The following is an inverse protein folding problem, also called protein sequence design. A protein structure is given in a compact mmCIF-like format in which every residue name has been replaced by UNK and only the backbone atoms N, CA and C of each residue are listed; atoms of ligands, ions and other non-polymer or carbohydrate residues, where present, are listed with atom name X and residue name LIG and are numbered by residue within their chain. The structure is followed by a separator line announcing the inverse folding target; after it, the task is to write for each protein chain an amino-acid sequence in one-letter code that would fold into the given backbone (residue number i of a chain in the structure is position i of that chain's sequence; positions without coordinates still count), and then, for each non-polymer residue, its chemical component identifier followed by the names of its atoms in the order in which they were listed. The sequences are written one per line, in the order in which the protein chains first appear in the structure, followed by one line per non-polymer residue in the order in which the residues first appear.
data_IF_688145767918
#
_entry.id   IF_688145767918
#
_cell.length_a   1.000
_cell.length_b   1.000
_cell.length_c   1.000
_cell.angle_alpha   90.00
_cell.angle_beta   90.00
_cell.angle_gamma   90.00
#
_symmetry.space_group_name_H-M   'P 1'
#
loop_
_entity.id
_entity.type
_entity.pdbx_description
1 polymer ?
#
# COMPACT_ATOMS: atom_id res chain seq x y z
N UNK A 1 -48.06 -23.06 -9.67
CA UNK A 1 -47.17 -21.99 -10.84
C UNK A 1 -45.94 -22.93 -9.58
N UNK A 2 -44.96 -23.31 -10.50
CA UNK A 2 -43.47 -23.66 -9.14
C UNK A 2 -43.12 -22.46 -9.11
N UNK A 3 -42.80 -22.40 -7.47
CA UNK A 3 -41.57 -21.38 -7.39
C UNK A 3 -40.55 -21.56 -8.08
N UNK A 4 -39.81 -20.28 -8.51
CA UNK A 4 -38.60 -20.83 -8.98
C UNK A 4 -38.06 -20.64 -8.15
N UNK A 5 -36.86 -21.78 -7.89
CA UNK A 5 -35.74 -22.13 -6.88
C UNK A 5 -34.95 -20.83 -7.00
N UNK A 6 -34.80 -20.35 -5.97
CA UNK A 6 -33.49 -18.87 -5.79
C UNK A 6 -32.52 -19.69 -5.98
N UNK A 7 -32.13 -19.64 -7.18
CA UNK A 7 -30.05 -19.65 -7.28
C UNK A 7 -29.95 -18.73 -6.39
N UNK A 8 -29.14 -19.23 -5.09
CA UNK A 8 -28.28 -18.95 -4.33
C UNK A 8 -26.60 -19.13 -5.15
N UNK A 9 -26.48 -18.41 -6.40
CA UNK A 9 -25.01 -17.74 -6.20
C UNK A 9 -24.38 -17.05 -5.30
N UNK A 10 -23.88 -18.04 -4.46
CA UNK A 10 -23.18 -17.52 -3.76
C UNK A 10 -21.53 -17.13 -4.67
N UNK A 11 -21.51 -15.99 -4.73
CA UNK A 11 -20.26 -15.68 -5.77
C UNK A 11 -19.02 -16.01 -5.15
N UNK A 12 -18.40 -17.05 -5.82
CA UNK A 12 -17.25 -17.94 -5.19
C UNK A 12 -16.30 -16.88 -5.29
N UNK A 13 -15.65 -16.47 -4.34
CA UNK A 13 -14.32 -15.15 -4.16
C UNK A 13 -13.43 -16.29 -4.22
N UNK A 14 -12.89 -15.84 -5.71
CA UNK A 14 -11.15 -16.34 -6.09
C UNK A 14 -10.14 -15.35 -5.07
N UNK A 15 -8.96 -16.07 -4.64
CA UNK A 15 -7.95 -15.44 -4.18
C UNK A 15 -7.07 -16.14 -4.77
N UNK A 16 -5.78 -15.11 -5.55
CA UNK A 16 -4.31 -15.52 -6.29
C UNK A 16 -3.59 -14.90 -5.46
N UNK A 17 -2.56 -15.69 -4.55
CA UNK A 17 -1.14 -15.32 -3.50
C UNK A 17 -0.22 -16.23 -4.32
N UNK A 18 0.56 -14.90 -5.04
CA UNK A 18 2.07 -15.01 -5.48
C UNK A 18 2.90 -14.21 -4.64
N UNK A 19 4.03 -15.10 -5.10
CA UNK A 19 5.44 -14.37 -4.38
C UNK A 19 6.63 -14.25 -5.54
N UNK A 20 6.96 -13.29 -5.71
CA UNK A 20 7.97 -12.84 -6.47
C UNK A 20 7.69 -13.11 -7.98
N UNK A 21 6.28 -12.32 -7.54
CA UNK A 21 5.36 -12.76 -8.90
C UNK A 21 5.23 -14.18 -9.72
N UNK A 22 6.09 -15.31 -9.53
CA UNK A 22 5.83 -16.20 -10.34
C UNK A 22 5.32 -17.29 -9.51
N UNK A 23 5.51 -17.37 -7.96
CA UNK A 23 5.11 -18.43 -7.45
C UNK A 23 3.73 -18.71 -6.54
N UNK A 24 2.43 -19.32 -7.32
CA UNK A 24 1.57 -18.99 -6.59
C UNK A 24 1.70 -20.20 -5.59
N UNK A 25 0.91 -19.49 -4.58
CA UNK A 25 0.32 -20.28 -3.26
C UNK A 25 -0.85 -21.24 -2.91
N UNK A 26 -0.92 -21.86 -2.23
CA UNK A 26 -1.87 -22.55 -2.08
C UNK A 26 -2.72 -22.13 -0.52
N UNK A 27 -3.30 -21.19 -0.60
CA UNK A 27 -3.94 -19.81 0.22
C UNK A 27 -5.12 -20.82 1.31
N UNK A 28 -5.33 -21.43 2.02
CA UNK A 28 -6.44 -21.62 3.17
C UNK A 28 -6.83 -20.36 3.75
N UNK A 29 -6.59 -19.37 4.52
CA UNK A 29 -6.94 -18.30 4.89
C UNK A 29 -6.26 -16.85 4.36
N UNK A 30 -7.06 -15.74 3.81
CA UNK A 30 -6.27 -14.07 4.31
C UNK A 30 -7.10 -13.63 4.82
N UNK A 31 -6.46 -12.90 5.49
CA UNK A 31 -7.15 -11.71 6.44
C UNK A 31 -6.27 -10.23 6.19
N UNK A 32 -7.13 -9.53 5.70
CA UNK A 32 -6.64 -8.10 5.22
C UNK A 32 -7.04 -6.85 5.90
N UNK A 33 -6.15 -6.00 6.96
CA UNK A 33 -6.05 -5.17 7.21
C UNK A 33 -5.90 -4.04 6.71
N UNK A 34 -6.65 -3.07 6.94
CA UNK A 34 -6.21 -1.62 6.20
C UNK A 34 -6.93 -0.81 6.72
N UNK A 35 -6.21 0.40 7.35
CA UNK A 35 -7.09 1.29 8.38
C UNK A 35 -6.03 2.75 7.06
N UNK A 36 -7.10 4.02 7.59
CA UNK A 36 -6.12 5.08 7.20
C UNK A 36 -5.26 5.69 7.66
N UNK A 37 -4.35 6.54 6.70
CA UNK A 37 -3.26 6.51 7.25
C UNK A 37 -1.95 5.18 7.90
N UNK A 38 -2.62 4.29 7.79
CA UNK A 38 -1.83 3.34 8.38
C UNK A 38 -1.55 2.34 7.37
N UNK A 39 0.02 1.74 7.02
CA UNK A 39 0.78 0.75 6.38
C UNK A 39 -0.59 -0.51 6.15
N UNK A 40 -0.88 -0.79 5.08
CA UNK A 40 -2.10 -1.95 5.29
C UNK A 40 -1.12 -3.47 5.65
N UNK A 41 -1.56 -4.11 6.00
CA UNK A 41 -1.40 -5.90 6.43
C UNK A 41 -1.84 -7.01 5.81
N UNK A 42 -1.59 -8.21 5.52
CA UNK A 42 -1.78 -9.40 5.03
C UNK A 42 -1.36 -10.26 5.83
N UNK A 43 -2.49 -11.38 6.56
CA UNK A 43 -2.38 -12.34 7.03
C UNK A 43 -2.29 -13.77 6.43
N UNK A 44 -2.00 -14.26 5.75
CA UNK A 44 -2.29 -15.58 5.29
C UNK A 44 -1.95 -16.83 5.82
N UNK A 45 -2.49 -17.70 5.83
CA UNK A 45 -2.41 -18.93 6.26
C UNK A 45 -2.21 -19.91 4.51
N UNK A 46 -1.25 -20.55 4.99
CA UNK A 46 -0.64 -21.78 3.94
C UNK A 46 -0.74 -23.27 4.58
N UNK A 47 -1.39 -23.93 3.94
CA UNK A 47 -1.27 -25.64 4.41
C UNK A 47 -0.27 -26.50 4.00
N UNK A 48 0.36 -26.34 2.93
CA UNK A 48 1.66 -26.95 2.78
C UNK A 48 2.42 -26.76 2.72
N UNK A 49 3.58 -27.25 2.22
CA UNK A 49 5.09 -27.29 2.62
C UNK A 49 5.90 -26.57 1.76
N UNK A 50 5.45 -26.90 0.38
CA UNK A 50 5.83 -26.20 -1.01
C UNK A 50 5.18 -24.63 -1.05
N UNK A 51 4.45 -24.41 -0.67
CA UNK A 51 3.85 -22.91 -1.02
C UNK A 51 4.77 -22.16 0.39
N UNK A 52 5.19 -22.97 1.65
CA UNK A 52 6.41 -22.38 2.63
C UNK A 52 7.44 -21.91 2.17
N UNK A 53 8.09 -23.29 1.36
CA UNK A 53 9.16 -23.35 1.28
C UNK A 53 9.47 -21.81 -0.62
N UNK A 54 8.22 -21.26 -1.22
CA UNK A 54 8.33 -20.41 -1.96
C UNK A 54 8.77 -18.72 -0.77
N UNK A 55 8.06 -18.89 -0.02
CA UNK A 55 7.96 -17.46 1.27
C UNK A 55 9.32 -17.68 1.93
N UNK A 56 9.77 -15.93 1.85
CA UNK A 56 10.71 -16.08 2.45
C UNK A 56 10.88 -14.43 3.27
N UNK A 57 11.47 -14.20 3.82
CA UNK A 57 11.10 -12.54 4.40
C UNK A 57 12.03 -11.39 3.48
N UNK A 58 11.48 -10.61 3.31
CA UNK A 58 11.98 -9.60 2.43
C UNK A 58 11.06 -10.00 1.28
N UNK A 59 10.60 -11.44 0.82
CA UNK A 59 10.37 -11.45 -0.39
C UNK A 59 8.66 -10.92 -0.52
N UNK A 60 8.47 -10.64 -2.34
CA UNK A 60 7.15 -9.65 -2.31
C UNK A 60 5.77 -10.39 -2.50
N UNK A 61 5.02 -10.24 -1.52
CA UNK A 61 3.39 -10.24 -1.24
C UNK A 61 2.70 -10.15 -2.45
N UNK A 62 2.33 -10.52 -3.68
CA UNK A 62 0.96 -10.23 -4.03
C UNK A 62 -0.20 -10.98 -3.78
N UNK A 63 -1.39 -10.12 -3.48
CA UNK A 63 -3.31 -10.74 -3.25
C UNK A 63 -4.12 -10.06 -4.44
N UNK A 64 -4.23 -11.21 -5.18
CA UNK A 64 -5.66 -10.56 -6.21
C UNK A 64 -6.83 -10.98 -5.59
N UNK A 65 -7.55 -10.49 -5.81
CA UNK A 65 -9.34 -10.99 -5.59
C UNK A 65 -10.06 -10.86 -6.46
N UNK A 66 -11.04 -11.96 -7.44
CA UNK A 66 -11.63 -11.67 -8.11
C UNK A 66 -12.74 -12.53 -7.69
N UNK A 67 -14.36 -12.62 -8.67
CA UNK A 67 -14.97 -13.40 -8.26
C UNK A 67 -15.41 -14.02 -9.71
N UNK A 68 -15.73 -14.96 -9.30
CA UNK A 68 -16.63 -16.30 -10.59
C UNK A 68 -15.49 -16.54 -11.71
N UNK A 69 -14.36 -16.81 -11.54
CA UNK A 69 -13.48 -17.20 -12.20
C UNK A 69 -13.15 -15.41 -13.63
N UNK A 70 -13.49 -14.80 -12.77
CA UNK A 70 -13.37 -13.27 -14.11
C UNK A 70 -12.16 -12.80 -13.63
N UNK A 71 -12.08 -11.69 -13.61
CA UNK A 71 -10.62 -10.71 -13.61
C UNK A 71 -10.26 -10.67 -12.46
N UNK A 72 -8.94 -10.75 -12.07
CA UNK A 72 -8.75 -10.67 -10.51
C UNK A 72 -8.40 -9.47 -10.73
N UNK A 73 -8.36 -8.53 -9.28
CA UNK A 73 -7.82 -7.07 -8.89
C UNK A 73 -6.38 -6.77 -8.34
N UNK A 74 -5.61 -6.27 -8.40
CA UNK A 74 -4.54 -6.45 -7.27
C UNK A 74 -4.74 -5.41 -6.14
N UNK A 75 -5.24 -6.46 -5.03
CA UNK A 75 -5.51 -6.09 -3.40
C UNK A 75 -4.70 -5.28 -2.77
N UNK A 76 -3.44 -6.04 -2.71
CA UNK A 76 -2.30 -5.99 -1.77
C UNK A 76 -0.74 -6.35 -2.34
N UNK A 77 -0.14 -5.40 -2.73
CA UNK A 77 1.31 -5.98 -2.84
C UNK A 77 2.29 -5.16 -1.28
N UNK A 78 2.89 -6.26 -1.21
CA UNK A 78 3.85 -5.83 0.48
C UNK A 78 5.20 -7.29 0.43
N UNK A 79 5.78 -6.45 1.45
CA UNK A 79 6.85 -7.26 2.08
C UNK A 79 6.56 -8.41 2.65
N UNK A 80 7.04 -9.37 2.66
CA UNK A 80 6.87 -10.49 3.96
C UNK A 80 8.20 -10.03 4.87
N UNK A 81 7.24 -10.25 6.25
CA UNK A 81 8.22 -9.59 7.33
C UNK A 81 7.78 -10.63 8.99
N UNK A 82 7.30 -11.45 8.50
CA UNK A 82 7.14 -12.91 9.36
C UNK A 82 6.32 -13.97 8.70
N UNK A 83 7.53 -14.95 9.13
CA UNK A 83 6.97 -16.16 8.81
C UNK A 83 6.78 -16.94 10.30
N UNK A 84 5.38 -17.67 10.48
CA UNK A 84 5.62 -18.62 11.15
C UNK A 84 5.10 -20.16 10.82
N UNK A 85 5.70 -20.66 11.03
CA UNK A 85 5.59 -22.82 10.80
C UNK A 85 4.67 -23.02 11.86
N UNK A 86 4.13 -24.20 11.54
CA UNK A 86 3.18 -24.64 12.21
C UNK A 86 3.11 -26.09 11.54
N UNK A 87 2.75 -27.10 12.69
CA UNK A 87 2.52 -28.27 11.80
C UNK A 87 1.50 -28.39 11.01
N UNK A 88 0.46 -27.58 11.07
CA UNK A 88 -0.95 -27.81 10.29
C UNK A 88 -0.87 -26.66 9.19
N UNK A 89 -0.62 -25.68 9.83
CA UNK A 89 -0.82 -24.20 9.09
C UNK A 89 0.33 -23.39 9.48
N UNK A 90 0.58 -22.81 7.88
CA UNK A 90 2.15 -21.54 8.25
C UNK A 90 1.42 -20.30 8.07
N UNK A 91 1.52 -19.33 9.17
CA UNK A 91 1.06 -18.18 9.00
C UNK A 91 2.35 -17.56 8.48
N UNK A 92 1.95 -16.47 7.54
CA UNK A 92 2.56 -15.06 6.68
C UNK A 92 2.19 -14.25 6.96
N UNK A 93 3.31 -13.11 7.27
CA UNK A 93 2.04 -11.77 7.63
C UNK A 93 3.30 -11.24 6.64
N UNK A 94 2.47 -10.18 5.33
CA UNK A 94 3.22 -9.21 4.67
C UNK A 94 2.61 -7.86 4.92
N UNK A 95 3.47 -6.77 5.16
CA UNK A 95 3.25 -5.80 5.39
C UNK A 95 3.73 -4.42 4.03
N UNK A 96 2.96 -3.82 3.50
CA UNK A 96 2.69 -2.61 2.66
C UNK A 96 4.30 -1.86 2.53
N UNK A 97 4.79 -1.67 1.44
CA UNK A 97 6.15 -0.94 0.90
C UNK A 97 5.93 -0.16 1.63
N UNK A 98 5.23 0.86 2.00
CA UNK A 98 5.27 1.95 2.70
C UNK A 98 6.10 1.96 3.88
N UNK A 99 5.76 0.69 4.49
CA UNK A 99 6.87 0.58 5.96
C UNK A 99 8.39 0.51 5.60
N UNK A 100 8.74 0.60 4.71
CA UNK A 100 9.97 0.79 4.48
C UNK A 100 10.28 1.96 4.26
N UNK A 101 9.63 2.92 4.31
CA UNK A 101 10.03 4.41 4.72
C UNK A 101 9.97 4.90 5.26
N UNK A 102 9.05 3.77 6.44
CA UNK A 102 8.85 4.68 7.92
C UNK A 102 10.37 3.77 8.65
N UNK A 103 10.61 2.45 8.37
CA UNK A 103 12.16 2.05 8.49
C UNK A 103 13.37 2.50 7.96
N UNK A 104 13.30 3.45 6.49
CA UNK A 104 14.46 3.54 6.68
C UNK A 104 15.42 4.60 7.16
N UNK A 105 16.55 4.61 6.59
CA UNK A 105 17.50 5.56 7.14
C UNK A 105 17.38 7.10 7.58
N UNK A 106 17.61 7.68 8.23
CA UNK A 106 17.29 9.42 8.62
C UNK A 106 18.04 9.57 6.99
N UNK A 107 17.45 10.89 6.74
CA UNK A 107 18.06 11.37 5.04
C UNK A 107 18.10 12.74 5.70
N UNK A 108 18.92 13.70 5.09
CA UNK A 108 19.03 15.13 5.74
C UNK A 108 18.73 15.86 4.55
N UNK A 109 17.26 16.34 4.22
CA UNK A 109 16.83 17.21 3.31
C UNK A 109 17.48 18.59 3.67
N UNK A 110 17.90 19.35 2.45
CA UNK A 110 18.84 20.16 2.27
C UNK A 110 17.37 21.51 2.04
N UNK A 111 17.82 22.44 2.54
CA UNK A 111 16.76 23.64 2.00
C UNK A 111 16.66 24.13 0.55
N UNK A 112 19.01 23.69 0.40
CA UNK A 112 18.65 24.49 -1.22
C UNK A 112 17.95 23.42 -2.10
N UNK A 113 17.67 22.01 -1.90
CA UNK A 113 16.78 20.62 -2.60
C UNK A 113 15.50 20.71 -2.08
N UNK A 114 14.92 21.45 -2.01
CA UNK A 114 13.21 21.95 -1.18
C UNK A 114 12.60 22.94 -1.72
N UNK A 115 13.13 23.98 -1.23
CA UNK A 115 12.43 25.52 -1.41
C UNK A 115 12.26 26.00 -2.82
N UNK A 116 11.12 26.05 -3.80
CA UNK A 116 11.25 26.38 -4.95
C UNK A 116 10.81 25.49 -5.83
N UNK A 117 11.00 23.82 -5.15
CA UNK A 117 10.30 22.66 -5.92
C UNK A 117 8.48 22.18 -5.52
N UNK A 118 7.96 21.65 -6.83
CA UNK A 118 6.65 21.46 -6.11
C UNK A 118 6.63 20.24 -5.23
N UNK A 119 5.78 20.48 -4.13
CA UNK A 119 5.79 19.23 -3.41
C UNK A 119 5.22 17.86 -4.19
N UNK A 120 4.56 17.66 -4.90
CA UNK A 120 4.31 16.07 -5.73
C UNK A 120 5.92 16.01 -5.63
N UNK A 121 6.65 16.61 -6.71
CA UNK A 121 7.79 16.15 -6.76
C UNK A 121 9.07 15.85 -5.70
N UNK A 122 8.91 16.37 -4.99
CA UNK A 122 9.39 16.02 -3.72
C UNK A 122 8.87 14.50 -3.19
N UNK A 123 7.36 14.29 -2.81
CA UNK A 123 6.79 13.18 -2.74
C UNK A 123 7.28 11.92 -3.40
N UNK A 124 7.29 12.32 -4.37
CA UNK A 124 7.58 11.24 -5.84
C UNK A 124 9.34 11.16 -5.63
N UNK A 125 10.35 11.67 -5.51
CA UNK A 125 11.45 11.79 -5.09
C UNK A 125 12.05 11.07 -4.07
N UNK A 126 11.08 11.24 -2.82
CA UNK A 126 11.10 10.58 -1.41
C UNK A 126 10.89 9.27 -1.73
N UNK A 127 9.47 8.93 -2.39
CA UNK A 127 9.12 7.79 -2.70
C UNK A 127 10.26 6.39 -3.58
N UNK A 128 10.42 7.36 -4.53
CA UNK A 128 11.54 6.11 -5.44
C UNK A 128 12.73 5.71 -4.91
N UNK A 129 13.18 5.98 -3.58
CA UNK A 129 13.82 5.69 -3.18
C UNK A 129 13.87 3.95 -2.85
N UNK A 130 12.40 3.45 -3.13
CA UNK A 130 12.11 2.34 -2.43
C UNK A 130 11.30 2.08 -3.36
N UNK A 131 11.58 2.11 -4.19
CA UNK A 131 10.25 1.93 -5.57
C UNK A 131 9.33 1.97 -5.65
N UNK A 132 8.54 2.93 -4.75
CA UNK A 132 7.39 2.87 -4.36
C UNK A 132 6.73 4.43 -5.55
N UNK A 133 5.70 3.96 -6.13
CA UNK A 133 4.93 4.65 -7.11
C UNK A 133 3.94 5.65 -6.57
N UNK A 134 4.07 6.48 -7.03
CA UNK A 134 3.09 7.65 -6.44
C UNK A 134 2.20 8.46 -6.98
N UNK A 135 0.92 7.62 -7.38
CA UNK A 135 0.00 8.22 -8.38
C UNK A 135 -0.75 9.54 -7.95
N UNK A 136 -0.79 10.62 -8.78
CA UNK A 136 -0.94 11.50 -8.72
C UNK A 136 -2.69 12.30 -8.92
N UNK A 137 -3.58 11.76 -8.42
CA UNK A 137 -4.86 12.00 -8.11
C UNK A 137 -5.49 13.53 -7.90
N UNK A 138 -4.31 14.46 -7.75
CA UNK A 138 -4.71 15.73 -7.40
C UNK A 138 -4.24 16.53 -8.79
N UNK A 139 -4.67 16.13 -10.08
CA UNK A 139 -4.73 16.83 -11.44
C UNK A 139 -4.53 18.66 -11.23
N UNK A 140 -3.60 19.44 -10.77
CA UNK A 140 -3.36 20.59 -11.34
C UNK A 140 -3.43 21.72 -10.37
N UNK A 141 -2.97 21.11 -9.08
CA UNK A 141 -2.29 21.76 -7.63
C UNK A 141 -0.78 21.66 -7.68
N UNK A 142 -0.15 23.01 -8.38
CA UNK A 142 1.35 23.13 -7.55
C UNK A 142 1.43 23.66 -6.79
N UNK A 143 1.61 22.69 -5.24
CA UNK A 143 1.71 24.34 -4.20
C UNK A 143 3.52 23.66 -4.34
N UNK A 144 4.40 25.10 -3.95
CA UNK A 144 5.49 25.24 -4.19
C UNK A 144 6.27 25.21 -2.66
N UNK A 145 7.26 24.19 -2.47
CA UNK A 145 7.66 24.70 -0.88
C UNK A 145 8.53 25.84 -0.70
N UNK A 146 7.86 26.10 0.01
CA UNK A 146 8.59 27.35 1.23
C UNK A 146 9.39 27.10 2.42
N UNK A 147 10.48 27.72 2.24
CA UNK A 147 11.34 27.91 3.59
C UNK A 147 10.49 27.62 5.19
N UNK A 148 9.22 28.66 5.20
CA UNK A 148 7.97 28.51 6.08
C UNK A 148 7.64 27.08 6.18
N UNK A 149 7.30 26.31 5.84
CA UNK A 149 7.05 25.01 5.52
C UNK A 149 7.73 23.78 6.44
N UNK A 150 9.52 24.39 6.95
CA UNK A 150 9.99 23.64 7.93
C UNK A 150 10.55 22.29 7.28
N UNK A 151 10.29 21.89 6.05
CA UNK A 151 10.68 20.68 5.43
C UNK A 151 11.89 20.44 5.40
N UNK A 152 12.76 21.09 5.65
CA UNK A 152 14.61 20.63 5.48
C UNK A 152 14.88 19.89 7.19
N UNK A 153 15.84 18.82 7.09
CA UNK A 153 16.42 18.93 7.91
C UNK A 153 16.08 17.08 8.03
N UNK A 154 17.26 16.46 9.01
CA UNK A 154 17.17 15.44 9.29
C UNK A 154 16.12 14.36 9.74
N UNK A 155 15.71 13.49 9.21
CA UNK A 155 14.28 12.76 9.26
C UNK A 155 14.50 11.76 8.31
N UNK A 156 13.38 11.13 8.07
CA UNK A 156 12.70 9.71 7.86
C UNK A 156 11.80 10.05 6.40
N UNK A 157 12.22 9.47 5.27
CA UNK A 157 11.55 9.49 4.47
C UNK A 157 10.46 9.55 4.13
N UNK A 158 9.58 8.93 5.30
CA UNK A 158 7.97 8.96 4.96
C UNK A 158 7.74 10.01 6.11
N UNK A 159 8.10 10.69 7.18
CA UNK A 159 7.78 11.74 7.89
C UNK A 159 7.97 13.00 6.99
N UNK A 160 8.99 12.68 5.93
CA UNK A 160 9.39 14.12 4.99
C UNK A 160 7.99 14.23 3.70
N UNK A 161 7.24 13.15 3.39
CA UNK A 161 6.54 12.69 2.59
C UNK A 161 5.03 12.96 3.69
N UNK A 162 4.67 12.85 4.67
CA UNK A 162 3.63 13.21 5.68
C UNK A 162 3.06 14.38 5.97
N UNK A 163 4.30 15.18 6.18
CA UNK A 163 4.92 16.48 6.15
C UNK A 163 4.47 17.43 5.06
N UNK A 164 4.86 16.70 3.66
CA UNK A 164 4.46 17.54 2.69
C UNK A 164 2.57 17.47 2.10
N UNK A 165 2.73 15.84 2.29
CA UNK A 165 0.98 15.42 2.10
C UNK A 165 0.14 16.44 3.29
N UNK A 166 0.28 17.14 4.27
CA UNK A 166 -0.30 17.84 5.54
C UNK A 166 -0.20 19.04 4.54
N UNK A 167 1.08 19.83 4.41
CA UNK A 167 0.41 20.96 3.37
C UNK A 167 -0.02 20.91 2.51
N UNK A 168 -0.40 19.89 1.31
CA UNK A 168 -0.97 20.19 0.08
C UNK A 168 -2.57 19.63 0.70
N UNK A 169 -3.02 19.07 1.74
CA UNK A 169 -4.38 19.33 2.42
C UNK A 169 -4.69 20.60 2.63
N UNK A 170 -4.09 20.71 3.59
CA UNK A 170 -4.52 22.39 3.98
C UNK A 170 -4.49 23.50 3.51
N UNK A 171 -3.92 23.31 2.47
CA UNK A 171 -3.82 24.79 1.01
C UNK A 171 -4.95 24.11 0.15
N UNK A 172 -5.99 23.46 0.54
CA UNK A 172 -7.22 23.51 -0.67
C UNK A 172 -8.38 24.32 0.00
N UNK A 173 -8.99 25.91 -0.44
CA UNK A 173 -9.29 26.68 0.48
C UNK A 173 -10.61 25.73 1.34
N UNK A 174 -11.71 26.28 2.04
CA UNK A 174 -12.69 25.92 2.29
C UNK A 174 -13.90 25.60 1.33
N UNK A 175 -13.71 25.45 0.17
CA UNK A 175 -14.71 25.59 -0.97
C UNK A 175 -14.78 23.26 -0.68
N UNK A 176 -13.61 23.13 -0.14
CA UNK A 176 -13.93 21.45 -0.80
C UNK A 176 -14.08 20.85 0.42
N UNK A 177 -14.80 21.53 1.36
CA UNK A 177 -15.16 20.43 2.80
C UNK A 177 -16.44 19.42 2.46
N UNK A 178 -16.65 19.55 1.04
CA UNK A 178 -17.63 18.10 1.17
C UNK A 178 -17.63 16.76 0.93
N UNK A 179 -15.87 17.22 -0.39
CA UNK A 179 -15.55 15.78 -0.73
C UNK A 179 -14.53 15.34 0.05
N UNK A 180 -15.08 14.75 1.30
CA UNK A 180 -13.84 13.78 2.11
C UNK A 180 -13.31 12.91 1.35
N UNK A 181 -13.76 12.22 0.38
CA UNK A 181 -13.28 10.91 -0.21
C UNK A 181 -12.43 11.50 -1.17
N UNK A 182 -11.93 12.52 -1.48
CA UNK A 182 -10.66 13.13 -2.10
C UNK A 182 -9.51 12.97 -1.12
N UNK A 183 -9.76 13.58 -0.04
CA UNK A 183 -8.55 13.24 1.05
C UNK A 183 -8.04 11.87 1.29
N UNK A 184 -8.78 10.66 1.20
CA UNK A 184 -8.22 9.28 1.07
C UNK A 184 -7.09 9.35 0.42
N UNK A 185 -5.83 9.12 0.59
CA UNK A 185 -4.29 9.23 0.42
C UNK A 185 -4.48 7.80 -0.06
N UNK A 186 -4.74 7.55 -1.45
CA UNK A 186 -4.46 6.59 -2.22
C UNK A 186 -2.81 6.21 -2.55
N UNK A 187 -2.19 6.40 -1.52
CA UNK A 187 -1.07 5.34 -2.44
C UNK A 187 -0.98 4.49 -3.03
N UNK A 188 -1.24 4.52 -3.94
CA UNK A 188 -1.41 3.26 -4.59
C UNK A 188 -0.04 2.74 -5.49
N UNK A 189 0.14 1.83 -4.59
CA UNK A 189 1.68 0.95 -4.43
C UNK A 189 1.01 -0.20 -6.11
N UNK A 190 1.85 0.45 -6.97
CA UNK A 190 1.84 -0.75 -8.20
C UNK A 190 3.03 -1.16 -8.54
#
# INVERSE_FOLDING_TARGET
MPIPESVNLAEQIDIVATVDDNQVLTVSKVLYKATVNEPRSVTIQVSDKESLIKCRLGAVLKIEIGRGGGIHNLNFEGIIKVIKPSNQTHTIVAIDRITSLATSEYHNFKESDIVGQDLYFLIKDAADYRDIDVTDTLLGSTLIATKEMGLAGLQKRKDFIDKCMEFMITSFDDDFHDNTDFLRYNYAIR
#
